data_IF_640878546872
#
_entry.id   IF_640878546872
#
_cell.length_a   1.000
_cell.length_b   1.000
_cell.length_c   1.000
_cell.angle_alpha   90.00
_cell.angle_beta   90.00
_cell.angle_gamma   90.00
#
_symmetry.space_group_name_H-M   'P 1'
#
loop_
_entity.id
_entity.type
_entity.pdbx_description
1 polymer ?
#
# COMPACT_ATOMS: atom_id res chain seq x y z
N UNK A 1 11.22 -13.81 0.31
CA UNK A 1 10.65 -12.51 -0.21
C UNK A 1 10.54 -11.49 1.21
N UNK A 2 9.79 -11.26 1.82
CA UNK A 2 9.39 -10.54 3.00
C UNK A 2 10.57 -10.46 4.02
N UNK A 3 11.67 -11.48 3.99
CA UNK A 3 12.83 -10.86 4.76
C UNK A 3 14.27 -10.00 3.93
N UNK A 4 13.78 -10.09 2.69
CA UNK A 4 14.56 -9.85 1.85
C UNK A 4 14.24 -8.04 1.93
N UNK A 5 12.64 -7.70 1.96
CA UNK A 5 12.87 -6.59 2.17
C UNK A 5 12.00 -5.76 3.63
N UNK A 6 12.72 -6.29 4.58
CA UNK A 6 13.14 -6.03 5.69
C UNK A 6 13.29 -4.55 5.84
N UNK A 7 14.65 -4.05 5.23
CA UNK A 7 14.68 -2.59 5.03
C UNK A 7 13.64 -1.21 4.67
N UNK A 8 12.66 -2.19 3.77
CA UNK A 8 11.09 -1.29 3.11
C UNK A 8 10.62 -1.25 4.28
N UNK A 9 10.38 -2.45 5.17
CA UNK A 9 8.90 -2.27 5.94
C UNK A 9 9.20 -1.23 7.23
N UNK A 10 10.69 -1.24 7.40
CA UNK A 10 11.50 -0.55 8.49
C UNK A 10 11.26 0.93 7.89
N UNK A 11 11.64 1.50 6.70
CA UNK A 11 11.43 2.89 6.23
C UNK A 11 10.08 3.24 6.18
N UNK A 12 8.70 2.76 5.73
CA UNK A 12 7.72 2.57 5.64
C UNK A 12 6.82 2.80 7.06
N UNK A 13 7.45 2.08 7.80
CA UNK A 13 6.94 2.21 9.49
C UNK A 13 7.58 3.41 9.69
N UNK A 14 8.86 3.84 9.72
CA UNK A 14 9.46 5.28 10.42
C UNK A 14 8.83 6.63 9.74
N UNK A 15 8.30 6.39 9.04
CA UNK A 15 7.39 7.41 7.90
C UNK A 15 6.07 7.48 8.38
N UNK A 16 5.51 6.10 8.90
CA UNK A 16 3.86 6.12 9.41
C UNK A 16 4.46 6.45 10.49
N UNK A 17 5.70 6.34 11.58
CA UNK A 17 5.77 7.16 13.14
C UNK A 17 5.61 8.62 12.69
N UNK A 18 6.70 9.04 11.84
CA UNK A 18 6.27 10.53 11.58
C UNK A 18 5.22 11.08 11.16
N UNK A 19 4.50 10.51 9.98
CA UNK A 19 3.50 11.30 9.78
C UNK A 19 2.43 10.87 10.52
N UNK A 20 1.87 9.55 10.97
CA UNK A 20 0.59 9.49 11.56
C UNK A 20 0.95 8.61 12.79
N UNK A 21 1.64 9.50 13.83
CA UNK A 21 2.30 8.64 15.47
C UNK A 21 0.86 7.94 15.63
N UNK A 22 -0.40 8.56 16.07
CA UNK A 22 -1.59 7.80 16.58
C UNK A 22 -2.03 6.34 15.60
N UNK A 23 -2.02 6.65 14.43
CA UNK A 23 -2.24 5.22 13.77
C UNK A 23 -0.92 4.38 14.07
N UNK A 24 0.08 4.99 13.72
CA UNK A 24 1.30 3.96 14.49
C UNK A 24 1.09 3.46 16.01
N UNK A 25 1.30 3.84 16.88
CA UNK A 25 0.33 3.56 17.99
C UNK A 25 -0.67 2.73 18.37
N UNK A 26 -1.67 2.39 17.57
CA UNK A 26 -2.70 2.37 17.08
C UNK A 26 -2.19 0.66 16.45
N UNK A 27 -1.42 0.94 15.61
CA UNK A 27 -1.17 -0.37 14.75
C UNK A 27 -0.06 -1.39 15.86
N UNK A 28 1.11 -0.46 16.53
CA UNK A 28 1.78 -1.40 17.21
C UNK A 28 1.46 -2.18 18.25
N UNK A 29 -0.13 -1.62 18.97
CA UNK A 29 -0.98 -2.37 19.96
C UNK A 29 -1.74 -3.71 19.26
N UNK A 30 -1.67 -3.77 17.93
CA UNK A 30 -2.43 -5.02 17.51
C UNK A 30 -2.00 -6.29 17.96
N UNK A 31 -2.11 -7.24 18.72
CA UNK A 31 -1.79 -8.10 19.23
C UNK A 31 -1.98 -9.66 18.18
N UNK A 32 -1.66 -10.07 17.49
CA UNK A 32 -2.22 -11.57 16.94
C UNK A 32 -2.17 -12.51 17.56
N UNK A 33 -3.12 -13.58 17.72
CA UNK A 33 -3.49 -14.93 18.29
C UNK A 33 -1.88 -15.50 17.75
N UNK A 34 -1.31 -17.09 18.67
CA UNK A 34 -0.90 -17.40 18.64
C UNK A 34 -1.14 -19.11 17.69
N UNK A 35 -0.34 -19.26 16.80
CA UNK A 35 0.71 -18.72 16.21
C UNK A 35 1.24 -17.71 15.25
N UNK A 36 0.56 -16.62 14.86
CA UNK A 36 0.27 -15.65 14.30
C UNK A 36 1.52 -14.59 14.42
N UNK A 37 1.98 -14.58 13.72
CA UNK A 37 3.31 -12.89 13.71
C UNK A 37 2.89 -11.72 12.29
N UNK A 38 2.95 -10.84 12.75
CA UNK A 38 3.35 -9.40 12.06
C UNK A 38 4.62 -9.41 11.45
N UNK A 39 4.58 -9.99 9.76
CA UNK A 39 5.36 -10.09 8.90
C UNK A 39 5.86 -8.47 8.20
N UNK A 40 5.09 -7.83 8.57
CA UNK A 40 5.19 -6.28 7.90
C UNK A 40 4.73 -4.83 8.68
N UNK A 41 5.37 -5.50 10.13
CA UNK A 41 5.44 -4.75 11.42
C UNK A 41 5.40 -3.00 10.97
N UNK A 42 4.25 -2.25 11.09
CA UNK A 42 3.35 -2.84 11.44
C UNK A 42 1.84 -2.82 11.45
N UNK A 43 1.85 -3.31 10.35
CA UNK A 43 0.39 -3.68 9.37
C UNK A 43 1.00 -4.94 9.29
N UNK A 44 -0.87 -5.42 9.65
CA UNK A 44 -1.29 -7.18 9.64
C UNK A 44 -0.89 -7.98 8.38
N UNK A 45 -1.17 -7.03 7.35
CA UNK A 45 -1.29 -7.61 5.86
C UNK A 45 -0.17 -6.98 5.12
N UNK A 46 -0.55 -7.72 3.93
CA UNK A 46 0.26 -7.39 2.56
C UNK A 46 -0.63 -7.76 1.35
N UNK A 47 -0.85 -7.12 0.14
CA UNK A 47 -0.82 -7.36 -0.83
C UNK A 47 -0.17 -6.97 -1.78
N UNK A 48 0.30 -8.54 -2.94
CA UNK A 48 1.05 -7.85 -3.67
C UNK A 48 0.64 -8.01 -5.47
N UNK A 49 0.39 -7.27 -5.40
CA UNK A 49 -0.44 -6.62 -6.59
C UNK A 49 0.48 -6.98 -8.19
N UNK A 50 0.48 -8.06 -8.82
CA UNK A 50 1.41 -8.40 -9.83
C UNK A 50 0.98 -8.04 -11.08
N UNK A 51 2.11 -8.35 -12.22
CA UNK A 51 1.37 -8.74 -13.59
C UNK A 51 0.48 -7.13 -14.09
N UNK A 52 0.37 -6.26 -13.25
CA UNK A 52 -0.54 -5.53 -14.17
C UNK A 52 -0.07 -4.41 -15.40
N UNK A 53 -0.72 -5.09 -16.65
CA UNK A 53 -0.29 -4.88 -17.73
C UNK A 53 -1.16 -3.46 -18.56
N UNK A 54 -1.06 -3.22 -19.49
CA UNK A 54 -1.84 -2.49 -20.61
C UNK A 54 -3.10 -3.19 -20.98
N UNK A 55 -3.60 -4.16 -20.86
CA UNK A 55 -4.92 -5.03 -21.07
C UNK A 55 -5.12 -5.54 -19.88
N UNK A 56 -4.96 -5.17 -18.55
CA UNK A 56 -5.24 -5.83 -17.13
C UNK A 56 -6.94 -4.79 -17.13
N UNK A 57 -7.67 -5.61 -16.21
CA UNK A 57 -8.86 -4.68 -15.76
C UNK A 57 -8.45 -3.94 -14.66
N UNK A 58 -8.55 -2.50 -14.75
CA UNK A 58 -8.69 -1.52 -13.24
C UNK A 58 -10.06 -1.12 -13.03
N UNK A 59 -10.09 -2.05 -11.37
CA UNK A 59 -10.96 -1.72 -10.59
C UNK A 59 -10.65 -0.44 -9.73
N UNK A 60 -12.19 0.33 -9.32
CA UNK A 60 -12.04 1.62 -8.40
C UNK A 60 -12.95 1.00 -7.22
N UNK A 61 -11.51 1.18 -5.75
CA UNK A 61 -12.49 0.45 -5.11
C UNK A 61 -12.27 1.39 -3.69
N UNK A 62 -12.83 0.61 -2.73
CA UNK A 62 -12.56 1.72 -1.28
C UNK A 62 -11.92 -0.12 -0.43
N UNK A 63 -10.94 0.19 0.32
CA UNK A 63 -10.84 -1.36 1.27
C UNK A 63 -11.36 -1.42 2.40
N UNK A 64 -12.55 -1.23 2.24
CA UNK A 64 -13.98 -1.33 3.06
C UNK A 64 -13.56 -1.73 4.35
N UNK A 65 -12.65 -2.98 4.20
CA UNK A 65 -12.06 -4.18 5.55
C UNK A 65 -11.03 -3.41 6.07
N UNK A 66 -10.95 -2.16 5.35
CA UNK A 66 -9.11 -2.04 6.62
C UNK A 66 -9.97 -1.02 7.20
N UNK A 67 -8.75 -0.68 8.36
CA UNK A 67 -9.24 0.37 9.55
C UNK A 67 -9.16 0.98 9.31
N UNK A 68 -10.09 2.35 9.51
CA UNK A 68 -10.64 3.91 9.46
C UNK A 68 -9.39 4.36 9.89
N UNK A 69 -8.71 3.84 10.78
CA UNK A 69 -8.17 4.92 11.60
C UNK A 69 -6.34 4.88 11.12
N UNK A 70 -6.16 4.14 10.54
CA UNK A 70 -4.68 4.13 9.76
C UNK A 70 -4.46 3.87 8.34
N UNK A 71 -3.27 4.71 7.58
CA UNK A 71 -3.38 4.57 6.10
C UNK A 71 -2.33 3.31 5.97
N UNK A 72 -2.80 2.78 4.69
CA UNK A 72 -2.33 1.78 4.18
C UNK A 72 -0.89 2.29 3.32
N UNK A 73 0.31 1.91 2.84
CA UNK A 73 1.40 1.97 2.59
C UNK A 73 1.34 1.40 1.41
N UNK A 74 1.55 1.89 -0.50
CA UNK A 74 1.32 1.63 -1.26
C UNK A 74 3.18 1.89 -2.04
N UNK A 75 3.35 1.02 -2.33
CA UNK A 75 4.98 0.97 -3.59
C UNK A 75 5.13 0.00 -4.57
N UNK A 76 4.61 0.81 -5.29
CA UNK A 76 4.86 0.65 -7.19
C UNK A 76 6.46 -0.10 -7.34
N UNK A 77 6.43 -0.97 -8.41
CA UNK A 77 7.87 -1.63 -8.57
C UNK A 77 7.64 -1.99 -10.31
N UNK A 78 8.82 -2.43 -10.80
CA UNK A 78 8.55 -2.73 -12.33
C UNK A 78 9.22 -1.46 -13.09
N UNK A 79 9.41 -2.22 -14.26
CA UNK A 79 9.27 -1.07 -15.90
C UNK A 79 7.99 -1.10 -16.21
N UNK A 80 7.72 0.58 -16.32
CA UNK A 80 6.04 0.45 -16.83
C UNK A 80 6.21 1.91 -16.95
N UNK A 81 5.22 2.48 -17.83
CA UNK A 81 4.43 4.08 -18.10
C UNK A 81 2.99 4.05 -17.85
N UNK A 82 3.04 5.35 -17.13
CA UNK A 82 1.40 5.24 -16.60
C UNK A 82 1.10 4.21 -14.94
N UNK A 83 -0.35 4.45 -15.67
CA UNK A 83 -0.73 3.38 -14.10
C UNK A 83 -0.63 4.29 -12.67
N UNK A 84 -0.95 5.52 -12.92
CA UNK A 84 -0.79 6.52 -11.76
C UNK A 84 -2.42 6.03 -10.95
N UNK A 85 -2.09 6.35 -9.70
CA UNK A 85 -2.81 6.53 -8.81
C UNK A 85 -3.79 7.42 -8.42
N UNK A 86 -5.16 7.21 -8.97
CA UNK A 86 -6.31 8.06 -8.92
C UNK A 86 -6.72 7.76 -7.71
N UNK A 87 -6.89 9.23 -6.40
CA UNK A 87 -7.45 9.32 -5.36
C UNK A 87 -8.98 10.11 -5.26
N UNK A 88 -9.73 9.63 -6.04
CA UNK A 88 -11.07 10.18 -6.22
C UNK A 88 -11.09 11.72 -5.35
N UNK A 89 -11.16 11.23 -4.12
CA UNK A 89 -11.36 12.74 -3.35
C UNK A 89 -10.26 13.56 -2.94
N UNK A 90 -9.08 13.00 -3.54
CA UNK A 90 -8.06 14.28 -3.34
C UNK A 90 -7.39 15.09 -4.83
N UNK A 91 -6.43 13.63 -5.08
CA UNK A 91 -5.97 13.85 -6.43
C UNK A 91 -5.41 12.71 -7.28
N UNK A 92 -4.90 13.00 -8.79
CA UNK A 92 -4.10 11.94 -9.29
C UNK A 92 -2.65 11.99 -8.93
N UNK A 93 -2.05 10.92 -8.60
CA UNK A 93 -0.52 10.64 -8.64
C UNK A 93 0.19 9.62 -9.22
N UNK A 94 1.17 10.65 -10.05
CA UNK A 94 2.27 9.37 -10.89
C UNK A 94 2.98 9.03 -9.97
N UNK A 95 3.09 7.35 -9.21
CA UNK A 95 3.56 7.20 -8.15
C UNK A 95 5.30 6.13 -9.15
N UNK A 96 6.17 6.37 -9.57
CA UNK A 96 6.98 5.43 -10.02
C UNK A 96 7.76 4.54 -9.23
N UNK A 97 8.70 3.40 -9.52
CA UNK A 97 9.43 2.55 -9.28
C UNK A 97 10.61 3.44 -7.81
N UNK A 98 10.42 3.37 -6.71
CA UNK A 98 11.05 3.57 -5.67
C UNK A 98 10.18 5.00 -4.95
N UNK A 99 9.05 5.26 -5.27
CA UNK A 99 8.04 5.97 -5.11
C UNK A 99 7.57 5.18 -3.26
N UNK A 100 7.10 5.45 -2.33
CA UNK A 100 5.75 5.14 -1.18
C UNK A 100 5.22 6.34 -1.01
N UNK A 101 3.67 5.80 -0.96
CA UNK A 101 2.21 6.36 -0.41
C UNK A 101 1.83 5.79 0.52
N UNK A 102 1.64 6.53 1.25
CA UNK A 102 0.77 6.21 2.48
C UNK A 102 -0.61 7.01 2.13
N UNK A 103 -1.55 6.20 2.48
CA UNK A 103 -3.24 7.12 2.40
C UNK A 103 -4.22 6.00 2.76
N UNK A 104 -5.59 6.75 2.91
CA UNK A 104 -6.46 6.30 3.74
C UNK A 104 -7.31 5.80 2.74
N UNK A 105 -6.81 4.00 2.45
CA UNK A 105 -7.79 3.12 1.39
C UNK A 105 -8.87 2.81 1.50
N UNK A 106 -9.03 2.78 3.38
CA UNK A 106 -10.67 2.47 3.40
C UNK A 106 -11.87 3.75 3.42
N UNK A 107 -10.98 4.56 3.48
CA UNK A 107 -11.97 6.40 3.41
C UNK A 107 -12.12 7.01 1.89
N UNK A 108 -10.86 6.63 1.16
CA UNK A 108 -10.52 7.45 -0.20
C UNK A 108 -11.07 6.14 -1.41
N UNK A 109 -11.33 6.03 -1.87
CA UNK A 109 -11.73 5.60 -3.87
C UNK A 109 -10.67 5.48 -4.27
N UNK A 110 -10.42 4.47 -4.92
CA UNK A 110 -8.80 4.77 -5.72
C UNK A 110 -9.01 3.64 -6.48
N UNK A 111 -7.71 3.61 -7.20
CA UNK A 111 -7.17 2.75 -8.62
C UNK A 111 -6.49 3.12 -9.34
N UNK A 112 -6.07 2.11 -10.51
CA UNK A 112 -5.08 2.96 -11.29
C UNK A 112 -5.20 3.11 -12.94
N UNK A 113 -5.36 4.15 -13.07
CA UNK A 113 -4.78 4.51 -14.56
C UNK A 113 -4.24 3.14 -15.39
N UNK A 114 -4.90 3.24 -16.64
CA UNK A 114 -4.51 2.80 -17.75
C UNK A 114 -2.82 3.10 -17.76
N UNK A 115 -2.11 1.73 -17.94
CA UNK A 115 -0.97 1.24 -17.92
C UNK A 115 -0.68 1.14 -19.51
N UNK A 116 0.36 2.03 -20.04
CA UNK A 116 0.39 2.10 -21.80
C UNK A 116 1.58 1.63 -22.23
N UNK A 117 2.77 0.73 -21.44
CA UNK A 117 3.98 0.28 -21.65
C UNK A 117 4.01 -0.51 -20.73
N UNK A 118 4.58 -1.67 -20.32
CA UNK A 118 5.77 -2.65 -19.82
C UNK A 118 4.61 -2.98 -18.40
N UNK A 119 4.98 -3.26 -17.38
CA UNK A 119 4.56 -4.22 -16.14
C UNK A 119 4.77 -3.36 -14.79
N UNK A 120 3.46 -3.50 -14.14
CA UNK A 120 3.05 -2.44 -13.19
C UNK A 120 3.28 -4.11 -12.15
N UNK A 121 3.83 -3.68 -11.53
CA UNK A 121 3.82 -4.56 -10.05
C UNK A 121 3.57 -3.50 -8.67
N UNK A 122 3.22 -4.02 -7.50
CA UNK A 122 2.85 -2.89 -6.35
C UNK A 122 2.82 -4.02 -5.27
N UNK A 123 3.16 -3.62 -3.96
CA UNK A 123 2.80 -3.93 -2.51
C UNK A 123 2.21 -3.19 -1.67
N UNK A 124 1.04 -3.52 -1.38
CA UNK A 124 -0.13 -2.89 -0.50
C UNK A 124 0.22 -2.99 0.85
N UNK A 125 0.92 -2.84 1.68
CA UNK A 125 0.70 -2.99 3.30
C UNK A 125 -0.38 -2.09 3.80
N UNK A 126 -1.29 -3.04 4.31
CA UNK A 126 -2.62 -2.77 5.11
C UNK A 126 -2.88 -3.57 6.17
N UNK A 127 -3.89 -2.84 7.21
CA UNK A 127 -4.53 -3.56 8.21
C UNK A 127 -5.90 -3.37 8.11
N UNK A 128 -6.42 -4.63 8.27
CA UNK A 128 -8.07 -5.44 9.02
C UNK A 128 -8.48 -4.91 10.44
#
# INVERSE_FOLDING_TARGET
WIERNKSLWRYLRDCLKLIFPEAYNKLTNITLPDPLQLLYYPWSGAAINQQMTPNSILQHHQDWKDIHSAPNAVVPYGDYDRGDLVLWQAKILELRPGDALLFMGSLICHGNTKITRGVRNSVNLFTH
#
